data_IF_927399819512
#
_entry.id   IF_927399819512
#
_cell.length_a   1.000
_cell.length_b   1.000
_cell.length_c   1.000
_cell.angle_alpha   90.00
_cell.angle_beta   90.00
_cell.angle_gamma   90.00
#
_symmetry.space_group_name_H-M   'P 1'
#
loop_
_entity.id
_entity.type
_entity.pdbx_description
1 polymer ?
#
# COMPACT_ATOMS: atom_id res chain seq x y z
N UNK A 1 0.02 4.89 5.41
CA UNK A 1 -1.22 4.57 5.97
C UNK A 1 -1.11 3.17 5.71
N UNK A 2 -1.61 2.31 4.47
CA UNK A 2 -1.50 1.31 3.90
C UNK A 2 -0.30 0.62 4.25
N UNK A 3 1.07 0.78 4.06
CA UNK A 3 2.11 0.35 4.83
C UNK A 3 2.21 0.23 6.49
N UNK A 4 1.33 1.04 7.18
CA UNK A 4 1.34 0.98 8.62
C UNK A 4 0.34 -0.27 8.85
N UNK A 5 -0.77 -0.29 8.40
CA UNK A 5 -1.74 -1.16 8.20
C UNK A 5 -1.03 -2.92 8.34
N UNK A 6 -0.59 -2.93 6.76
CA UNK A 6 0.41 -4.01 6.19
C UNK A 6 1.39 -4.35 7.36
N UNK A 7 2.11 -3.46 7.81
CA UNK A 7 2.81 -4.15 9.32
C UNK A 7 2.56 -4.55 10.42
N UNK A 8 1.19 -4.00 10.85
CA UNK A 8 0.73 -4.87 12.19
C UNK A 8 -0.16 -5.67 11.94
N UNK A 9 -0.19 -6.42 11.00
CA UNK A 9 -0.91 -7.42 10.45
C UNK A 9 -0.25 -8.34 10.11
N UNK A 10 1.45 -8.14 9.65
CA UNK A 10 2.47 -8.98 8.72
C UNK A 10 3.14 -9.39 10.27
N UNK A 11 3.69 -8.71 11.35
CA UNK A 11 3.71 -8.88 12.63
C UNK A 11 3.00 -9.93 13.47
N UNK A 12 1.57 -10.00 13.22
CA UNK A 12 0.58 -10.51 14.08
C UNK A 12 0.00 -12.27 13.36
N UNK A 13 0.23 -12.38 11.67
CA UNK A 13 -0.32 -13.13 11.26
C UNK A 13 -0.16 -13.43 9.81
N UNK A 14 0.61 -14.34 9.34
CA UNK A 14 0.69 -14.77 7.99
C UNK A 14 -0.49 -16.20 7.47
N UNK A 15 0.09 -16.19 6.05
CA UNK A 15 -1.27 -16.57 5.61
C UNK A 15 -0.53 -18.02 5.38
N UNK A 16 -1.34 -19.35 6.07
CA UNK A 16 -0.77 -20.51 5.94
C UNK A 16 -0.83 -21.57 4.95
N UNK A 17 -0.68 -20.91 3.59
CA UNK A 17 -0.82 -21.90 2.26
C UNK A 17 0.41 -21.56 1.48
N UNK A 18 0.64 -22.58 0.71
CA UNK A 18 1.92 -22.44 -0.15
C UNK A 18 1.58 -21.25 -0.97
N UNK A 19 2.82 -20.03 -1.05
CA UNK A 19 3.23 -19.15 -1.78
C UNK A 19 3.60 -19.69 -3.49
N UNK A 20 4.17 -20.46 -3.10
CA UNK A 20 5.22 -20.81 -4.36
C UNK A 20 4.65 -22.16 -5.36
N UNK A 21 4.79 -22.39 -6.61
CA UNK A 21 3.99 -23.83 -7.23
C UNK A 21 4.63 -25.13 -6.65
N UNK A 22 5.90 -24.89 -5.86
CA UNK A 22 6.61 -25.57 -5.00
C UNK A 22 6.49 -26.21 -4.07
N UNK A 23 5.97 -25.28 -3.72
CA UNK A 23 5.18 -25.88 -1.88
C UNK A 23 5.62 -24.85 -1.08
N UNK A 24 6.73 -23.72 -1.61
CA UNK A 24 7.18 -22.93 -0.31
C UNK A 24 5.84 -22.22 0.85
N UNK A 25 6.33 -21.93 1.72
CA UNK A 25 5.02 -21.51 2.56
C UNK A 25 5.45 -19.80 2.44
N UNK A 26 4.47 -18.83 2.86
CA UNK A 26 5.06 -17.26 3.59
C UNK A 26 5.54 -17.49 4.62
N UNK A 27 6.76 -16.44 4.51
CA UNK A 27 7.31 -16.11 5.69
C UNK A 27 6.64 -16.27 6.49
N UNK A 28 7.50 -16.33 7.94
CA UNK A 28 6.81 -16.88 9.64
C UNK A 28 6.94 -15.43 10.02
N UNK A 29 5.39 -14.56 10.71
CA UNK A 29 5.77 -14.28 11.42
C UNK A 29 6.57 -13.53 12.65
N UNK A 30 7.37 -14.46 13.02
CA UNK A 30 8.81 -14.63 14.03
C UNK A 30 10.20 -13.88 13.28
N UNK A 31 9.74 -13.35 12.08
CA UNK A 31 10.93 -12.87 12.06
C UNK A 31 9.99 -11.53 11.65
N UNK A 32 10.90 -9.92 11.93
CA UNK A 32 10.49 -8.74 11.44
C UNK A 32 9.81 -8.76 10.19
N UNK A 33 8.87 -7.86 9.83
CA UNK A 33 8.30 -7.40 8.60
C UNK A 33 9.27 -7.25 7.52
N UNK A 34 10.16 -6.34 8.02
CA UNK A 34 11.33 -5.91 6.73
C UNK A 34 11.87 -7.31 6.70
N UNK A 35 12.19 -8.40 7.91
CA UNK A 35 12.89 -9.66 7.08
C UNK A 35 12.05 -10.52 6.41
N UNK A 36 10.60 -10.54 6.54
CA UNK A 36 9.36 -11.08 5.75
C UNK A 36 9.76 -10.81 4.35
N UNK A 37 9.84 -9.24 3.88
CA UNK A 37 10.75 -8.95 2.79
C UNK A 37 11.06 -9.29 2.23
N UNK A 38 12.37 -9.61 2.69
CA UNK A 38 14.06 -9.92 2.26
C UNK A 38 13.79 -11.69 1.76
N UNK A 39 13.21 -12.34 2.94
CA UNK A 39 12.53 -13.87 2.69
C UNK A 39 11.47 -14.13 1.89
N UNK A 40 10.92 -12.91 0.69
CA UNK A 40 10.18 -12.88 -0.41
C UNK A 40 10.80 -13.46 -1.52
N UNK A 41 10.34 -14.12 -2.64
CA UNK A 41 10.86 -14.76 -3.74
C UNK A 41 11.11 -13.70 -4.72
N UNK A 42 12.21 -13.49 -5.60
CA UNK A 42 12.90 -12.41 -6.11
C UNK A 42 11.80 -12.10 -7.39
N UNK A 43 11.27 -12.94 -7.91
CA UNK A 43 10.13 -12.93 -8.85
C UNK A 43 8.61 -12.64 -8.44
N UNK A 44 8.67 -12.64 -6.94
CA UNK A 44 6.95 -12.08 -6.73
C UNK A 44 7.48 -10.96 -6.54
N UNK A 45 8.19 -10.32 -6.01
CA UNK A 45 8.78 -8.58 -5.90
C UNK A 45 8.87 -8.19 -7.21
N UNK A 46 9.39 -8.94 -8.27
CA UNK A 46 9.43 -8.39 -9.68
C UNK A 46 7.85 -8.01 -10.13
N UNK A 47 6.92 -9.12 -9.71
CA UNK A 47 5.25 -8.87 -10.03
C UNK A 47 4.59 -7.68 -9.21
N UNK A 48 5.04 -7.69 -8.22
CA UNK A 48 4.44 -6.76 -7.71
C UNK A 48 5.17 -5.12 -7.84
N UNK A 49 6.29 -5.26 -8.19
CA UNK A 49 7.18 -3.99 -8.93
C UNK A 49 6.07 -3.59 -10.18
N UNK A 50 5.86 -4.79 -10.99
CA UNK A 50 5.55 -4.72 -12.24
C UNK A 50 4.04 -3.95 -12.39
N UNK A 51 2.99 -4.16 -11.57
CA UNK A 51 1.92 -3.93 -11.08
C UNK A 51 1.89 -2.65 -10.22
N UNK A 52 2.98 -1.87 -9.77
CA UNK A 52 2.73 -1.00 -9.33
C UNK A 52 2.82 0.11 -10.45
N UNK A 53 4.01 -0.33 -10.81
CA UNK A 53 4.21 0.78 -11.96
C UNK A 53 3.18 0.93 -13.12
N UNK A 54 2.16 -0.20 -13.52
CA UNK A 54 1.30 -0.15 -14.70
C UNK A 54 0.54 0.61 -13.76
N UNK A 55 -0.47 0.87 -12.17
CA UNK A 55 -1.17 1.68 -11.94
C UNK A 55 -0.63 3.21 -12.00
N UNK A 56 0.97 3.27 -11.73
CA UNK A 56 1.27 4.75 -11.41
C UNK A 56 0.57 4.88 -12.99
N UNK A 57 1.46 4.01 -13.69
CA UNK A 57 1.10 4.66 -15.36
C UNK A 57 -0.41 5.12 -15.87
N UNK A 58 -0.81 4.64 -15.24
CA UNK A 58 -2.72 4.41 -15.58
C UNK A 58 -2.45 5.85 -14.94
N UNK A 59 -2.19 6.34 -13.64
CA UNK A 59 -2.67 7.37 -13.23
C UNK A 59 -2.06 8.55 -14.30
N UNK A 60 -0.98 8.45 -14.55
CA UNK A 60 -0.12 9.50 -15.14
C UNK A 60 -0.92 9.95 -16.48
N UNK A 61 -1.50 8.25 -17.52
CA UNK A 61 -2.00 9.00 -18.95
C UNK A 61 -3.86 9.21 -18.31
N UNK A 62 -4.12 9.58 -16.67
CA UNK A 62 -5.50 9.72 -16.84
C UNK A 62 -6.40 8.75 -16.89
N UNK A 63 -5.96 7.57 -17.50
CA UNK A 63 -7.17 6.51 -17.64
C UNK A 63 -6.93 6.67 -19.22
N UNK A 64 -5.81 6.42 -19.72
CA UNK A 64 -6.07 6.53 -21.30
C UNK A 64 -6.62 7.76 -22.10
N UNK A 65 -6.25 8.66 -21.51
CA UNK A 65 -6.81 10.41 -21.75
C UNK A 65 -7.74 10.67 -21.75
N UNK A 66 -8.73 9.74 -20.94
CA UNK A 66 -10.48 10.51 -20.58
C UNK A 66 -10.30 11.10 -19.30
N UNK A 67 -8.98 11.62 -18.81
CA UNK A 67 -8.79 12.61 -17.50
C UNK A 67 -7.64 13.10 -17.95
N UNK A 68 -7.48 14.30 -17.38
CA UNK A 68 -6.48 15.59 -17.55
C UNK A 68 -5.69 14.69 -16.49
N UNK A 69 -4.17 15.26 -17.22
CA UNK A 69 -3.24 15.31 -15.88
C UNK A 69 -3.22 16.20 -14.62
N UNK A 70 -2.77 15.59 -13.66
CA UNK A 70 -2.63 16.29 -12.09
C UNK A 70 -2.74 17.79 -12.06
N UNK A 71 -1.20 18.15 -13.36
CA UNK A 71 -0.84 19.57 -12.73
C UNK A 71 -1.92 20.31 -14.09
N UNK A 72 -2.78 19.57 -14.64
CA UNK A 72 -3.68 20.34 -15.58
C UNK A 72 -5.11 20.57 -15.84
N UNK A 73 -5.55 20.03 -14.47
CA UNK A 73 -6.94 20.19 -13.77
C UNK A 73 -7.46 19.50 -13.10
N UNK A 74 -6.61 17.98 -12.89
CA UNK A 74 -7.53 17.21 -12.58
C UNK A 74 -7.10 17.24 -10.61
N UNK A 75 -7.77 17.08 -9.73
CA UNK A 75 -7.57 16.93 -8.18
C UNK A 75 -6.51 15.86 -7.95
N UNK A 76 -5.51 16.40 -7.36
CA UNK A 76 -4.15 15.74 -7.28
C UNK A 76 -4.91 14.30 -6.48
N UNK A 77 -4.38 13.31 -6.53
CA UNK A 77 -4.59 12.27 -5.93
C UNK A 77 -5.90 11.92 -6.16
N UNK A 78 -6.66 12.28 -7.51
CA UNK A 78 -7.59 11.53 -7.51
C UNK A 78 -7.76 10.23 -8.75
N UNK A 79 -7.48 9.71 -8.30
CA UNK A 79 -7.42 8.17 -9.25
C UNK A 79 -8.56 7.93 -10.61
N UNK A 80 -8.02 7.98 -11.20
CA UNK A 80 -8.88 7.88 -13.14
C UNK A 80 -9.83 6.08 -12.63
N UNK A 81 -10.94 6.22 -13.02
CA UNK A 81 -11.67 4.91 -13.17
C UNK A 81 -10.89 3.59 -13.87
N UNK A 82 -11.06 2.53 -13.80
CA UNK A 82 -10.72 1.75 -15.31
C UNK A 82 -11.75 1.47 -16.32
N UNK A 83 -12.53 2.17 -16.50
CA UNK A 83 -13.44 2.34 -17.35
C UNK A 83 -13.07 1.95 -19.05
N UNK A 84 -12.24 2.55 -19.48
CA UNK A 84 -11.90 2.53 -20.71
C UNK A 84 -10.96 1.44 -20.66
N UNK A 85 -10.26 1.07 -19.74
CA UNK A 85 -9.86 -0.47 -19.83
C UNK A 85 -10.61 -2.03 -19.42
N UNK A 86 -11.66 -1.62 -19.06
CA UNK A 86 -13.10 -2.54 -18.37
C UNK A 86 -13.94 -3.05 -19.73
N UNK A 87 -14.26 -1.91 -20.53
CA UNK A 87 -14.69 -2.08 -22.12
C UNK A 87 -14.03 -2.70 -22.85
N UNK A 88 -12.89 -2.19 -22.79
CA UNK A 88 -11.99 -3.03 -24.35
C UNK A 88 -11.23 -4.03 -24.25
N UNK A 89 -10.45 -4.40 -23.38
CA UNK A 89 -9.50 -5.56 -22.70
C UNK A 89 -10.12 -6.33 -22.02
N UNK A 90 -10.21 -6.08 -20.55
CA UNK A 90 -10.48 -7.10 -19.71
C UNK A 90 -11.48 -6.38 -18.65
N UNK A 91 -12.44 -7.11 -17.84
CA UNK A 91 -13.35 -6.64 -16.62
C UNK A 91 -12.39 -6.91 -15.42
N UNK A 92 -12.25 -5.69 -14.93
CA UNK A 92 -11.27 -5.10 -13.84
C UNK A 92 -12.34 -4.15 -12.72
N UNK A 93 -12.53 -4.49 -11.35
CA UNK A 93 -13.12 -3.68 -10.84
C UNK A 93 -11.83 -2.35 -10.86
N UNK A 94 -12.57 -1.04 -9.75
CA UNK A 94 -11.82 -0.34 -9.89
C UNK A 94 -11.10 -0.03 -8.47
N UNK A 95 -9.73 0.36 -8.54
CA UNK A 95 -8.54 0.48 -7.82
C UNK A 95 -9.07 0.65 -6.33
N UNK A 96 -10.17 1.94 -6.13
CA UNK A 96 -10.99 2.48 -4.64
C UNK A 96 -12.49 2.31 -5.10
N UNK A 97 -13.69 1.99 -3.76
CA UNK A 97 -14.49 2.00 -4.41
C UNK A 97 -14.85 0.98 -5.46
N UNK A 98 -14.76 -0.33 -5.24
CA UNK A 98 -15.00 -1.42 -6.16
C UNK A 98 -16.19 -1.74 -6.73
N UNK A 99 -17.37 -1.11 -5.17
CA UNK A 99 -18.46 -1.69 -5.54
C UNK A 99 -19.51 -0.05 -5.25
N UNK A 100 -18.99 0.93 -5.67
CA UNK A 100 -19.28 2.60 -6.00
C UNK A 100 -20.64 2.57 -4.58
N UNK A 101 -19.82 2.87 -3.46
CA UNK A 101 -20.44 2.77 -1.72
C UNK A 101 -20.30 4.20 -2.06
N UNK A 102 -19.71 5.13 -2.41
CA UNK A 102 -19.39 6.07 -1.93
C UNK A 102 -20.00 7.34 -3.14
N UNK A 103 -20.38 6.88 -3.92
CA UNK A 103 -21.28 8.11 -5.00
C UNK A 103 -22.41 9.21 -4.47
N UNK A 104 -22.93 9.07 -3.19
CA UNK A 104 -24.16 9.65 -2.45
C UNK A 104 -23.00 10.82 -1.94
N UNK A 105 -21.79 11.10 -1.44
CA UNK A 105 -21.07 11.66 -0.36
C UNK A 105 -21.62 13.20 -1.06
N UNK A 106 -22.06 14.03 0.36
CA UNK A 106 -21.88 15.69 -0.28
C UNK A 106 -20.49 16.52 -0.23
N UNK A 107 -20.19 17.73 -0.92
CA UNK A 107 -19.15 18.12 -1.05
C UNK A 107 -18.57 18.40 -0.09
N UNK A 108 -19.09 18.84 1.54
CA UNK A 108 -18.72 19.39 2.58
C UNK A 108 -18.24 18.25 3.25
N UNK A 109 -19.01 16.77 3.13
CA UNK A 109 -18.09 15.98 3.53
C UNK A 109 -17.03 15.50 3.02
N UNK A 110 -17.03 15.58 1.74
CA UNK A 110 -15.50 15.13 0.79
C UNK A 110 -14.69 15.82 1.34
N UNK A 111 -14.58 17.19 1.42
CA UNK A 111 -13.34 17.97 1.85
C UNK A 111 -12.72 17.74 3.78
N UNK A 112 -14.02 17.44 4.29
CA UNK A 112 -13.54 17.21 5.50
C UNK A 112 -12.95 15.73 5.92
N UNK A 113 -13.36 14.66 4.98
CA UNK A 113 -12.79 13.34 4.43
C UNK A 113 -11.08 13.79 4.10
N UNK A 114 -10.74 14.47 3.00
CA UNK A 114 -9.91 14.97 2.22
C UNK A 114 -8.56 14.96 3.42
N UNK A 115 -9.14 16.48 4.16
CA UNK A 115 -8.02 17.05 5.17
C UNK A 115 -7.63 15.71 6.42
N UNK A 116 -8.72 14.51 6.51
CA UNK A 116 -8.75 13.89 7.58
C UNK A 116 -7.35 12.66 6.60
N UNK A 117 -7.87 12.59 5.36
CA UNK A 117 -6.88 11.69 4.66
C UNK A 117 -5.16 12.30 4.69
N UNK A 118 -5.05 13.42 5.02
CA UNK A 118 -4.01 14.37 4.96
C UNK A 118 -3.34 13.88 6.32
N UNK A 119 -3.82 13.94 7.39
CA UNK A 119 -3.92 14.47 9.06
C UNK A 119 -3.29 12.69 9.12
N UNK A 120 -4.30 11.63 8.90
CA UNK A 120 -4.09 10.44 9.39
C UNK A 120 -2.76 9.50 8.29
N UNK A 121 -2.59 10.75 6.99
CA UNK A 121 -1.56 10.10 6.53
C UNK A 121 -0.07 10.46 6.91
N UNK A 122 0.09 12.07 7.51
CA UNK A 122 1.10 12.32 7.89
C UNK A 122 1.87 11.62 9.21
N UNK A 123 0.53 10.99 10.10
CA UNK A 123 0.82 10.34 11.29
C UNK A 123 1.42 8.59 10.75
N UNK A 124 0.51 8.40 10.19
CA UNK A 124 1.13 7.03 9.32
C UNK A 124 2.40 7.24 8.66
N UNK A 125 2.75 8.06 8.12
CA UNK A 125 3.78 8.13 8.02
C UNK A 125 5.22 8.03 8.98
N UNK A 126 5.18 9.00 9.74
CA UNK A 126 5.84 9.36 11.42
C UNK A 126 5.55 7.60 12.40
N UNK A 127 4.51 7.07 12.30
CA UNK A 127 4.12 5.81 12.72
C UNK A 127 5.16 4.74 11.96
N UNK A 128 5.36 4.94 10.88
CA UNK A 128 6.56 3.79 10.32
C UNK A 128 7.83 3.91 10.29
N UNK A 129 7.92 5.40 9.98
CA UNK A 129 9.69 5.42 10.45
C UNK A 129 9.85 5.31 11.87
N UNK A 130 8.79 5.21 13.15
CA UNK A 130 9.27 5.26 14.20
C UNK A 130 9.11 3.02 14.32
N UNK A 131 8.51 2.69 13.67
CA UNK A 131 9.08 1.19 13.88
C UNK A 131 10.33 0.97 13.05
N UNK A 132 10.47 1.35 11.79
CA UNK A 132 11.57 1.14 11.19
C UNK A 132 13.03 1.42 12.39
N UNK A 133 13.07 2.58 12.60
CA UNK A 133 14.25 3.04 13.24
C UNK A 133 14.49 2.10 14.81
N UNK A 134 13.24 1.81 15.35
CA UNK A 134 13.10 0.93 16.39
C UNK A 134 13.62 -0.38 16.11
N UNK A 135 13.41 -0.81 15.35
CA UNK A 135 14.07 -2.21 14.41
C UNK A 135 15.50 -2.12 14.16
N UNK A 136 15.78 -1.55 13.77
CA UNK A 136 17.34 -0.98 13.02
C UNK A 136 18.48 -0.18 14.18
N UNK A 137 17.79 0.46 15.11
CA UNK A 137 18.41 0.96 16.47
C UNK A 137 18.03 0.39 17.58
N UNK A 138 18.68 0.06 17.97
CA UNK A 138 17.87 -0.06 19.53
C UNK A 138 17.73 0.77 20.54
N UNK A 139 16.55 1.07 21.13
CA UNK A 139 16.29 1.65 22.20
C UNK A 139 16.06 3.58 21.63
N UNK A 140 15.98 3.45 20.22
CA UNK A 140 15.90 4.46 19.39
C UNK A 140 14.22 5.12 19.73
N UNK A 141 13.13 4.81 19.66
CA UNK A 141 12.04 4.57 20.38
C UNK A 141 12.26 3.62 21.41
N UNK A 142 11.85 4.58 22.63
CA UNK A 142 11.99 3.55 23.92
C UNK A 142 10.80 3.18 24.35
N UNK A 143 9.54 3.42 23.95
CA UNK A 143 8.15 3.24 23.76
C UNK A 143 8.19 1.59 23.08
N UNK A 144 9.32 1.18 22.51
CA UNK A 144 8.82 -0.14 21.30
C UNK A 144 10.08 -0.82 21.55
N UNK A 145 10.94 -0.53 22.74
CA UNK A 145 12.42 -1.33 23.07
C UNK A 145 11.80 -3.14 23.23
N UNK A 146 10.28 -3.21 23.80
CA UNK A 146 10.29 -4.87 24.55
C UNK A 146 9.46 -5.67 23.07
N UNK A 147 9.26 -4.51 21.69
CA UNK A 147 8.38 -5.51 21.26
C UNK A 147 9.61 -5.11 20.06
N UNK A 148 10.26 -4.44 19.49
CA UNK A 148 11.09 -4.58 18.12
C UNK A 148 11.89 -5.77 17.80
N UNK A 149 11.92 -5.81 16.63
CA UNK A 149 12.41 -7.08 16.64
C UNK A 149 13.72 -6.96 15.78
N UNK A 150 15.07 -6.69 16.23
CA UNK A 150 15.77 -6.58 15.33
C UNK A 150 16.25 -7.18 14.10
N UNK A 151 16.84 -5.90 13.21
CA UNK A 151 16.62 -5.93 11.83
C UNK A 151 18.16 -5.49 11.56
N UNK A 152 19.07 -5.74 11.04
CA UNK A 152 20.33 -5.34 10.41
C UNK A 152 20.61 -5.13 8.87
N UNK A 153 19.41 -5.67 8.43
CA UNK A 153 19.52 -5.64 6.65
C UNK A 153 19.52 -4.08 6.09
N UNK A 154 19.76 -4.23 4.76
CA UNK A 154 20.39 -2.81 3.81
C UNK A 154 19.09 -2.87 2.67
#
# INVERSE_FOLDING_TARGET
>A
MFAFVGYCVQSNFHFPWAQSLNGDMFPSTDLSPEAQWDAFPVEGKQQIFAVIAAMEIWDECGGGGAFDHYTRGRQPGKYPPFEAFREDVHFVLDLYDPFGLNKKMTDETKERRLVAEINNGRLAMLGIFGFLCADTIPGSVPALAGIAIPYEGN
#
